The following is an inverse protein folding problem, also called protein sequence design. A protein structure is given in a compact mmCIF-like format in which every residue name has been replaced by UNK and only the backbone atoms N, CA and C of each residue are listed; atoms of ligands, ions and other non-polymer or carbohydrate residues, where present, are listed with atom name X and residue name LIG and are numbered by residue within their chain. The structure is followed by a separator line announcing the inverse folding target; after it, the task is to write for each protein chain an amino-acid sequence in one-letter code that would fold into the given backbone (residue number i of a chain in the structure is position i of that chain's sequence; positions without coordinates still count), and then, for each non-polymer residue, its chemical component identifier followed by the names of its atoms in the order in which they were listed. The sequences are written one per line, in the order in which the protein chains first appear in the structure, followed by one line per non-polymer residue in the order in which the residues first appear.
data_IF_270998786777
#
_entry.id   IF_270998786777
#
_cell.length_a   1.000
_cell.length_b   1.000
_cell.length_c   1.000
_cell.angle_alpha   90.00
_cell.angle_beta   90.00
_cell.angle_gamma   90.00
#
_symmetry.space_group_name_H-M   'P 1'
#
loop_
_entity.id
_entity.type
_entity.pdbx_description
1 polymer ?
#
# COMPACT_ATOMS: atom_id res chain seq x y z
N UNK A 1 19.28 -90.55 -20.12
CA UNK A 1 21.03 -89.52 -20.20
C UNK A 1 20.87 -88.24 -20.92
N UNK A 2 20.98 -87.65 -19.77
CA UNK A 2 21.06 -86.05 -19.85
C UNK A 2 20.78 -85.13 -21.66
N UNK A 3 19.81 -84.03 -21.01
CA UNK A 3 19.46 -82.39 -21.80
C UNK A 3 20.70 -82.08 -22.14
N UNK A 4 20.51 -80.79 -22.89
CA UNK A 4 20.87 -80.04 -22.92
C UNK A 4 20.25 -78.65 -24.20
N UNK A 5 19.71 -77.98 -23.36
CA UNK A 5 19.08 -76.59 -24.25
C UNK A 5 19.10 -75.41 -23.70
N UNK A 6 19.99 -74.65 -24.11
CA UNK A 6 20.40 -73.49 -23.70
C UNK A 6 19.56 -72.33 -23.63
N UNK A 7 18.52 -71.83 -22.96
CA UNK A 7 17.37 -70.93 -22.83
C UNK A 7 18.13 -69.42 -22.70
N UNK A 8 18.19 -69.07 -23.26
CA UNK A 8 18.80 -67.35 -23.46
C UNK A 8 17.82 -66.57 -22.98
N UNK A 9 18.01 -65.87 -21.53
CA UNK A 9 16.99 -64.58 -20.38
C UNK A 9 17.24 -63.68 -20.97
N UNK A 10 16.55 -62.84 -21.65
CA UNK A 10 16.34 -61.07 -21.69
C UNK A 10 16.16 -60.87 -20.57
N UNK A 11 16.68 -60.41 -19.28
CA UNK A 11 16.37 -59.31 -18.28
C UNK A 11 16.19 -57.58 -18.72
N UNK A 12 14.94 -57.21 -19.05
CA UNK A 12 15.00 -55.91 -19.14
C UNK A 12 14.63 -55.80 -18.39
N UNK A 13 15.70 -54.34 -18.14
CA UNK A 13 15.67 -53.59 -16.71
C UNK A 13 15.06 -52.21 -17.15
N UNK A 14 13.82 -51.93 -16.79
CA UNK A 14 12.97 -51.30 -16.66
C UNK A 14 13.28 -49.79 -15.91
N UNK A 15 14.43 -49.17 -16.93
CA UNK A 15 14.93 -47.63 -16.10
C UNK A 15 13.61 -46.53 -15.57
N UNK A 16 12.96 -46.76 -14.56
CA UNK A 16 12.18 -45.43 -14.29
C UNK A 16 13.23 -44.15 -13.90
N UNK A 17 12.65 -43.08 -14.85
CA UNK A 17 12.99 -41.72 -15.15
C UNK A 17 11.70 -40.93 -14.50
N UNK A 18 12.40 -40.93 -13.08
CA UNK A 18 11.75 -39.79 -12.51
C UNK A 18 11.66 -38.67 -13.23
N UNK A 19 10.62 -38.32 -13.96
CA UNK A 19 10.69 -36.45 -14.64
C UNK A 19 10.95 -35.61 -13.20
N UNK A 20 11.64 -35.17 -12.69
CA UNK A 20 11.55 -34.10 -11.28
C UNK A 20 10.67 -33.20 -12.48
N UNK A 21 9.80 -32.73 -12.68
CA UNK A 21 8.52 -31.07 -13.07
C UNK A 21 9.49 -30.76 -11.96
N UNK A 22 10.34 -29.94 -12.84
CA UNK A 22 10.62 -28.31 -12.26
C UNK A 22 9.08 -27.82 -12.41
N UNK A 23 8.28 -27.74 -11.25
CA UNK A 23 7.68 -26.30 -11.17
C UNK A 23 8.24 -25.09 -11.71
N UNK A 24 7.65 -24.56 -12.89
CA UNK A 24 8.36 -22.71 -12.75
C UNK A 24 7.72 -22.55 -11.79
N UNK A 25 8.21 -22.50 -10.81
CA UNK A 25 7.69 -21.54 -10.04
C UNK A 25 7.72 -20.16 -10.00
N UNK A 26 6.85 -19.28 -10.51
CA UNK A 26 6.33 -17.90 -10.58
C UNK A 26 6.91 -17.63 -9.45
N UNK A 27 7.73 -16.28 -9.32
CA UNK A 27 8.48 -16.07 -7.96
C UNK A 27 7.65 -15.11 -7.69
N UNK A 28 8.02 -15.04 -5.94
CA UNK A 28 6.60 -14.29 -5.38
C UNK A 28 6.47 -12.77 -6.04
N UNK A 29 7.76 -11.91 -6.06
CA UNK A 29 8.05 -11.02 -7.11
C UNK A 29 6.88 -10.69 -8.14
N UNK A 30 6.87 -11.51 -9.27
CA UNK A 30 6.11 -11.88 -9.89
C UNK A 30 4.60 -11.90 -9.81
N UNK A 31 4.34 -12.60 -9.22
CA UNK A 31 2.96 -12.73 -8.77
C UNK A 31 2.42 -11.84 -8.14
N UNK A 32 3.41 -10.56 -6.94
CA UNK A 32 3.08 -9.65 -6.41
C UNK A 32 2.48 -8.37 -7.65
N UNK A 33 3.45 -8.33 -8.84
CA UNK A 33 3.46 -7.50 -9.81
C UNK A 33 2.21 -8.17 -10.98
N UNK A 34 1.65 -9.38 -11.01
CA UNK A 34 0.36 -10.01 -11.69
C UNK A 34 -0.56 -9.38 -10.64
N UNK A 35 -0.88 -9.36 -9.25
CA UNK A 35 -1.75 -8.45 -8.55
C UNK A 35 -1.57 -6.67 -8.38
N UNK A 36 -1.40 -6.36 -8.57
CA UNK A 36 -1.09 -4.90 -9.31
C UNK A 36 -1.58 -4.96 -10.33
N UNK A 37 -1.18 -5.65 -11.83
CA UNK A 37 -1.64 -5.61 -12.69
C UNK A 37 -3.31 -5.63 -12.97
N UNK A 38 -3.63 -6.79 -11.99
CA UNK A 38 -4.80 -7.28 -12.14
C UNK A 38 -5.84 -6.05 -11.52
N UNK A 39 -5.58 -5.48 -10.31
CA UNK A 39 -6.29 -4.40 -9.81
C UNK A 39 -6.06 -3.36 -10.22
N UNK A 40 -5.54 -3.03 -11.52
CA UNK A 40 -5.73 -1.63 -12.01
C UNK A 40 -6.35 -2.10 -13.58
N UNK A 41 -6.39 -3.49 -13.85
CA UNK A 41 -6.42 -4.09 -14.99
C UNK A 41 -8.43 -4.79 -15.66
N UNK A 42 -8.82 -5.54 -14.57
CA UNK A 42 -9.77 -5.91 -14.56
C UNK A 42 -11.09 -4.73 -14.23
N UNK A 43 -12.57 -5.82 -14.05
CA UNK A 43 -13.35 -5.50 -14.36
C UNK A 43 -14.00 -5.92 -13.15
N UNK A 44 -13.95 -5.53 -11.65
CA UNK A 44 -14.73 -6.15 -10.43
C UNK A 44 -14.86 -5.18 -9.32
N UNK A 45 -15.69 -6.24 -8.46
CA UNK A 45 -16.18 -5.62 -7.10
C UNK A 45 -15.86 -6.54 -6.08
N UNK A 46 -15.53 -5.63 -5.18
CA UNK A 46 -15.08 -5.98 -3.79
C UNK A 46 -15.21 -6.27 -2.83
N UNK A 47 -16.50 -6.73 -1.59
CA UNK A 47 -17.34 -6.35 -0.57
C UNK A 47 -16.24 -6.78 0.40
N UNK A 48 -15.48 -5.87 1.09
CA UNK A 48 -14.93 -6.07 2.33
C UNK A 48 -14.78 -5.69 3.46
N UNK A 49 -13.99 -5.79 4.62
CA UNK A 49 -14.11 -5.18 5.64
C UNK A 49 -12.56 -4.55 5.89
N UNK A 50 -12.52 -3.55 6.27
CA UNK A 50 -11.10 -2.93 7.00
C UNK A 50 -11.41 -3.26 8.56
N UNK A 51 -10.28 -3.78 9.24
CA UNK A 51 -10.34 -3.84 10.54
C UNK A 51 -8.82 -3.40 11.46
N UNK A 52 -9.17 -2.37 12.06
CA UNK A 52 -7.93 -1.89 13.11
C UNK A 52 -7.94 -1.23 14.45
N UNK A 53 -7.53 -0.82 15.03
CA UNK A 53 -7.93 -0.66 16.96
C UNK A 53 -9.22 -0.31 16.73
N UNK A 54 -9.91 0.87 16.20
CA UNK A 54 -10.60 1.31 16.16
C UNK A 54 -11.81 0.65 15.94
N UNK A 55 -12.30 0.00 15.18
CA UNK A 55 -13.32 -1.54 15.11
C UNK A 55 -13.07 -2.09 13.34
N UNK A 56 -14.63 -2.22 13.30
CA UNK A 56 -14.43 -2.99 11.64
C UNK A 56 -15.39 -2.36 10.95
N UNK A 57 -14.86 -2.02 9.90
CA UNK A 57 -15.45 -0.83 8.95
C UNK A 57 -16.14 -1.63 7.51
N UNK A 58 -16.92 -1.68 7.13
CA UNK A 58 -17.89 -2.31 6.04
C UNK A 58 -17.93 -1.66 4.83
N UNK A 59 -17.24 -1.56 3.46
CA UNK A 59 -17.01 -1.53 2.62
C UNK A 59 -16.95 -1.80 0.97
N UNK A 60 -17.59 -1.43 0.25
CA UNK A 60 -17.10 -1.80 -1.04
C UNK A 60 -16.70 -1.17 -2.21
N UNK A 61 -15.79 -1.69 -2.71
CA UNK A 61 -14.75 -1.43 -3.69
C UNK A 61 -15.37 -1.85 -5.45
N UNK A 62 -15.38 -0.71 -6.08
CA UNK A 62 -15.65 -1.42 -7.52
C UNK A 62 -14.23 -0.87 -8.45
N UNK A 63 -14.23 -1.59 -9.44
CA UNK A 63 -12.98 -0.91 -10.37
C UNK A 63 -13.45 -1.69 -11.78
N UNK A 64 -13.66 -0.51 -12.67
CA UNK A 64 -14.10 -0.97 -14.12
C UNK A 64 -12.97 0.18 -14.97
N UNK A 65 -12.61 -0.52 -16.15
CA UNK A 65 -11.78 0.26 -17.36
C UNK A 65 -12.59 0.15 -18.73
N UNK A 66 -13.15 1.33 -19.05
CA UNK A 66 -13.87 2.08 -19.78
C UNK A 66 -13.24 3.14 -20.78
N UNK A 67 -12.85 2.84 -22.25
CA UNK A 67 -12.14 3.14 -23.27
C UNK A 67 -10.73 3.56 -22.76
N UNK A 68 -10.17 3.16 -22.03
CA UNK A 68 -8.92 2.70 -21.35
C UNK A 68 -8.59 3.73 -20.15
N UNK A 69 -9.57 4.27 -19.63
CA UNK A 69 -9.51 4.95 -18.27
C UNK A 69 -9.93 4.31 -17.30
N UNK A 70 -9.19 4.55 -16.12
CA UNK A 70 -10.12 3.95 -14.89
C UNK A 70 -11.42 4.31 -14.81
N UNK A 71 -12.12 3.61 -13.71
CA UNK A 71 -13.16 4.20 -12.97
C UNK A 71 -13.27 3.39 -11.78
N UNK A 72 -13.66 3.87 -10.76
CA UNK A 72 -13.50 3.71 -9.55
C UNK A 72 -14.76 4.19 -8.40
N UNK A 73 -15.00 3.18 -7.70
CA UNK A 73 -15.84 3.47 -6.60
C UNK A 73 -15.37 3.05 -5.11
N UNK A 74 -15.42 3.45 -4.36
CA UNK A 74 -15.21 3.27 -2.94
C UNK A 74 -16.47 3.53 -2.10
N UNK A 75 -17.26 2.91 -1.28
CA UNK A 75 -18.79 3.19 -0.60
C UNK A 75 -17.97 2.39 0.66
N UNK A 76 -18.87 3.33 1.64
CA UNK A 76 -18.72 2.76 3.19
C UNK A 76 -20.60 2.63 3.04
N UNK A 77 -20.34 1.12 3.85
CA UNK A 77 -21.86 0.32 3.36
C UNK A 77 -22.72 0.73 4.73
N UNK A 78 -21.61 0.80 6.32
CA UNK A 78 -22.56 1.04 6.95
C UNK A 78 -23.01 3.06 7.40
N UNK A 79 -23.69 3.26 7.97
CA UNK A 79 -24.04 4.76 8.54
C UNK A 79 -24.13 5.84 7.90
N UNK A 80 -23.61 6.52 7.58
CA UNK A 80 -23.71 8.46 6.93
C UNK A 80 -22.85 7.76 5.91
N UNK A 81 -23.85 7.68 4.28
CA UNK A 81 -23.31 7.36 2.93
C UNK A 81 -21.99 7.84 2.53
N UNK A 82 -20.99 7.62 2.70
CA UNK A 82 -19.85 8.24 2.34
C UNK A 82 -18.79 7.79 0.96
N UNK A 83 -18.67 8.72 0.46
CA UNK A 83 -18.65 7.75 -1.21
C UNK A 83 -17.19 8.69 -1.77
N UNK A 84 -16.43 7.84 -2.55
CA UNK A 84 -15.16 8.47 -3.19
C UNK A 84 -15.40 7.73 -4.39
N UNK A 85 -15.44 8.35 -5.78
CA UNK A 85 -15.28 8.03 -7.34
C UNK A 85 -13.97 8.34 -7.43
N UNK A 86 -13.70 7.51 -8.95
CA UNK A 86 -12.76 8.37 -9.49
C UNK A 86 -13.51 7.69 -10.95
N UNK A 87 -12.45 8.86 -11.75
CA UNK A 87 -12.94 9.01 -13.25
C UNK A 87 -11.76 9.05 -13.88
N UNK A 88 -10.98 8.55 -14.48
CA UNK A 88 -9.32 8.93 -15.03
C UNK A 88 -8.42 9.49 -14.05
N UNK A 89 -7.83 10.24 -13.69
CA UNK A 89 -7.24 11.30 -12.22
C UNK A 89 -8.19 12.04 -11.61
N UNK A 90 -9.40 12.18 -11.99
CA UNK A 90 -9.87 12.63 -10.74
C UNK A 90 -10.92 12.29 -10.12
N UNK A 91 -10.49 12.42 -8.70
CA UNK A 91 -11.25 11.62 -7.70
C UNK A 91 -12.13 12.79 -7.00
N UNK A 92 -12.97 12.20 -6.93
CA UNK A 92 -14.34 13.08 -6.08
C UNK A 92 -14.83 12.88 -4.85
N UNK A 93 -15.23 13.39 -3.73
CA UNK A 93 -14.90 12.96 -2.25
C UNK A 93 -16.72 13.54 -2.57
N UNK A 94 -17.72 12.35 -1.66
CA UNK A 94 -18.72 13.07 -1.20
C UNK A 94 -19.09 12.29 0.30
N UNK A 95 -19.47 13.54 0.91
CA UNK A 95 -20.01 13.09 2.42
C UNK A 95 -21.09 14.02 3.05
N UNK A 96 -22.45 13.38 3.47
CA UNK A 96 -23.28 14.09 3.65
C UNK A 96 -22.73 14.85 4.69
N UNK A 97 -23.15 16.41 4.25
CA UNK A 97 -23.16 17.25 5.23
C UNK A 97 -21.92 18.18 5.09
N UNK A 98 -21.42 18.01 3.94
CA UNK A 98 -19.89 18.28 3.18
C UNK A 98 -20.05 18.68 2.43
N UNK A 99 -19.44 19.92 1.45
CA UNK A 99 -19.18 20.57 -0.04
C UNK A 99 -18.70 19.32 -0.52
N UNK A 100 -18.81 18.65 -1.58
CA UNK A 100 -18.42 17.68 -2.56
C UNK A 100 -17.40 18.33 -3.11
N UNK A 101 -16.25 17.68 -3.28
CA UNK A 101 -15.10 18.20 -3.83
C UNK A 101 -14.13 17.08 -4.94
N UNK A 102 -13.77 17.94 -5.82
CA UNK A 102 -12.66 16.81 -6.84
C UNK A 102 -11.09 17.12 -6.64
N UNK A 103 -10.20 16.24 -6.36
CA UNK A 103 -8.72 16.57 -6.24
C UNK A 103 -8.46 15.87 -7.88
N UNK A 104 -7.03 15.16 -8.26
CA UNK A 104 -6.14 14.52 -8.88
C UNK A 104 -5.58 13.31 -8.35
N UNK A 105 -5.54 12.49 -8.72
CA UNK A 105 -4.56 11.21 -8.20
C UNK A 105 -4.75 9.94 -9.48
N UNK A 106 -3.83 9.35 -9.09
CA UNK A 106 -3.86 8.04 -10.21
C UNK A 106 -5.11 6.63 -9.74
N UNK A 107 -5.06 6.78 -7.80
CA UNK A 107 -5.98 6.18 -7.76
C UNK A 107 -6.69 6.26 -6.32
N UNK A 108 -8.09 6.08 -5.98
CA UNK A 108 -8.25 5.87 -4.62
C UNK A 108 -7.82 6.20 -3.53
N UNK A 109 -6.82 6.97 -2.64
CA UNK A 109 -6.23 6.98 -1.48
C UNK A 109 -6.43 5.84 -0.37
N UNK A 110 -6.56 4.95 0.13
CA UNK A 110 -7.26 4.14 0.83
C UNK A 110 -8.17 2.99 0.89
N UNK A 111 -8.86 2.77 -0.58
CA UNK A 111 -9.66 2.42 -1.09
C UNK A 111 -9.54 0.78 -0.77
N UNK A 112 -8.03 0.62 -0.83
CA UNK A 112 -7.66 -0.66 -1.11
C UNK A 112 -5.72 -0.20 -0.43
N UNK A 113 -5.15 -1.50 0.33
CA UNK A 113 -4.21 -1.62 1.18
C UNK A 113 -3.24 -0.78 0.22
N UNK A 114 -2.27 0.10 0.70
CA UNK A 114 -1.39 0.76 -0.46
C UNK A 114 -0.58 -0.41 -1.26
N UNK A 115 -0.19 -1.51 -0.95
CA UNK A 115 0.90 -2.53 -1.66
C UNK A 115 -0.18 -3.16 -2.79
N UNK A 116 -1.27 -2.68 -2.94
CA UNK A 116 -2.08 -2.99 -4.32
C UNK A 116 -1.76 -2.35 -5.55
N UNK A 117 -1.07 -1.09 -4.81
CA UNK A 117 -0.72 -0.07 -6.24
C UNK A 117 0.41 0.08 -5.98
N UNK A 118 1.19 -0.67 -5.29
CA UNK A 118 3.01 -0.74 -5.65
C UNK A 118 3.71 -1.12 -6.91
N UNK A 119 4.54 -0.05 -7.59
CA UNK A 119 5.80 -1.25 -8.27
C UNK A 119 6.41 -1.92 -7.46
N UNK A 120 6.29 -3.46 -7.12
CA UNK A 120 6.71 -4.34 -6.82
C UNK A 120 8.68 -4.76 -7.56
N UNK A 121 8.77 -4.09 -8.80
CA UNK A 121 10.25 -4.25 -9.71
C UNK A 121 11.05 -2.83 -8.59
N UNK A 122 10.65 -1.77 -8.64
CA UNK A 122 11.09 -0.39 -7.30
C UNK A 122 11.57 -1.05 -6.32
N UNK A 123 10.57 -2.13 -5.61
CA UNK A 123 10.76 -2.16 -4.22
C UNK A 123 12.11 -3.72 -4.35
N UNK A 124 12.27 -4.04 -5.49
CA UNK A 124 13.64 -5.20 -5.21
C UNK A 124 14.91 -4.97 -4.76
N UNK A 125 14.99 -4.25 -5.00
CA UNK A 125 16.39 -3.85 -4.43
C UNK A 125 16.17 -4.08 -2.79
N UNK A 126 15.53 -3.25 -1.81
CA UNK A 126 15.40 -3.06 -0.82
C UNK A 126 14.19 -4.07 -0.14
N UNK A 127 13.58 -4.92 -0.65
CA UNK A 127 12.56 -5.98 0.23
C UNK A 127 12.83 -7.11 -0.38
N UNK A 128 12.45 -8.10 0.38
CA UNK A 128 11.99 -9.26 0.11
C UNK A 128 10.72 -9.60 0.21
N UNK A 129 10.30 -10.69 -1.28
CA UNK A 129 9.22 -11.31 -1.03
C UNK A 129 9.08 -12.83 -0.95
N UNK A 130 8.79 -12.95 0.21
CA UNK A 130 8.64 -14.45 0.62
C UNK A 130 7.61 -15.17 0.59
N UNK A 131 7.85 -16.31 -0.23
CA UNK A 131 6.63 -16.68 -0.25
C UNK A 131 6.48 -17.98 0.87
N UNK A 132 4.71 -18.09 1.90
CA UNK A 132 4.60 -18.63 2.68
C UNK A 132 3.80 -19.75 2.80
N UNK A 133 3.19 -19.89 1.20
CA UNK A 133 2.57 -20.93 0.56
C UNK A 133 1.44 -20.62 0.00
N UNK A 134 0.19 -22.14 0.72
CA UNK A 134 -1.36 -21.66 -0.44
C UNK A 134 -2.06 -22.04 0.94
N UNK A 135 -3.13 -21.28 1.18
CA UNK A 135 -4.37 -20.91 1.83
C UNK A 135 -5.74 -20.80 1.66
N UNK A 136 -6.85 -20.68 1.78
CA UNK A 136 -8.17 -20.68 1.90
C UNK A 136 -8.19 -19.09 2.03
N UNK A 137 -8.82 -18.06 1.63
CA UNK A 137 -9.84 -16.83 1.68
C UNK A 137 -11.15 -16.95 0.55
N UNK A 138 -11.83 -16.28 1.30
CA UNK A 138 -13.40 -16.17 0.72
C UNK A 138 -13.43 -16.87 -0.26
N UNK A 139 -13.50 -18.30 0.05
CA UNK A 139 -13.79 -19.46 -0.94
C UNK A 139 -13.11 -19.26 -2.13
N UNK A 140 -11.88 -19.06 -1.83
CA UNK A 140 -10.21 -19.54 -2.87
C UNK A 140 -9.18 -19.67 -2.31
N UNK A 141 -8.33 -20.70 -3.22
CA UNK A 141 -7.25 -20.84 -2.84
C UNK A 141 -6.26 -19.81 -3.24
N UNK A 142 -5.62 -19.59 -2.31
CA UNK A 142 -4.66 -18.05 -2.24
C UNK A 142 -2.98 -18.33 -1.93
N UNK A 143 -2.28 -17.67 -2.87
CA UNK A 143 -0.70 -17.43 -2.55
C UNK A 143 -0.75 -16.74 -1.40
N UNK A 144 0.00 -17.29 -0.85
CA UNK A 144 0.63 -16.00 0.63
C UNK A 144 1.73 -15.66 0.54
N UNK A 145 2.11 -14.17 0.40
CA UNK A 145 3.24 -13.70 -0.13
C UNK A 145 3.72 -12.47 1.12
N UNK A 146 5.15 -12.71 2.06
CA UNK A 146 5.25 -11.86 2.71
C UNK A 146 6.23 -10.46 2.15
N UNK A 147 6.14 -9.45 2.23
CA UNK A 147 6.80 -8.13 1.90
C UNK A 147 7.29 -7.62 3.21
N UNK A 148 8.48 -7.18 3.31
CA UNK A 148 9.57 -7.50 3.88
C UNK A 148 10.49 -6.41 3.90
N UNK A 149 11.16 -5.10 4.40
CA UNK A 149 12.48 -4.58 4.07
C UNK A 149 13.32 -5.17 4.72
N UNK A 150 14.48 -5.38 3.74
CA UNK A 150 15.78 -6.02 4.29
C UNK A 150 16.52 -5.06 5.20
N UNK A 151 16.53 -4.09 5.14
CA UNK A 151 17.22 -3.30 6.61
C UNK A 151 16.26 -3.49 7.85
N UNK A 152 15.01 -4.13 7.76
CA UNK A 152 14.40 -4.11 9.29
C UNK A 152 13.57 -3.10 9.73
N UNK A 153 13.58 -1.71 8.90
CA UNK A 153 12.89 -0.80 9.63
C UNK A 153 12.01 -0.13 9.24
N UNK A 154 10.90 -1.09 8.61
CA UNK A 154 9.54 -0.67 8.20
C UNK A 154 8.79 -1.88 8.98
N UNK A 155 7.26 -1.55 8.75
CA UNK A 155 6.07 -2.63 9.06
C UNK A 155 6.68 -3.36 7.97
N UNK A 156 5.65 -4.56 8.14
CA UNK A 156 5.76 -5.63 7.17
C UNK A 156 4.10 -6.22 6.40
N UNK A 157 4.27 -6.51 5.36
CA UNK A 157 2.54 -6.86 4.71
C UNK A 157 2.68 -8.36 4.70
N UNK A 158 1.76 -8.81 4.73
CA UNK A 158 1.01 -10.10 4.61
C UNK A 158 -0.06 -10.25 3.18
N UNK A 159 0.21 -10.43 2.42
CA UNK A 159 -0.83 -10.71 1.01
C UNK A 159 -1.38 -12.01 0.92
N UNK A 160 -2.82 -11.76 0.79
CA UNK A 160 -3.24 -13.57 0.17
C UNK A 160 -4.16 -12.76 -0.98
N UNK A 161 -3.09 -13.38 -1.89
CA UNK A 161 -3.57 -13.19 -3.68
C UNK A 161 -4.66 -14.19 -3.78
N UNK A 162 -6.06 -14.05 -4.76
CA UNK A 162 -6.19 -15.30 -5.26
C UNK A 162 -5.65 -15.85 -6.72
N UNK A 163 -5.54 -16.97 -6.40
CA UNK A 163 -4.63 -18.28 -7.56
C UNK A 163 -5.04 -17.96 -9.07
N UNK A 164 -6.57 -17.74 -9.07
CA UNK A 164 -7.45 -17.46 -9.95
C UNK A 164 -6.63 -15.76 -11.01
N UNK A 165 -7.84 -15.26 -10.24
CA UNK A 165 -7.57 -13.70 -11.01
C UNK A 165 -6.44 -12.43 -10.64
N UNK A 166 -5.99 -12.97 -9.50
CA UNK A 166 -4.45 -11.89 -8.70
C UNK A 166 -5.28 -10.88 -7.77
N UNK A 167 -6.57 -10.94 -7.73
CA UNK A 167 -7.10 -10.06 -6.75
C UNK A 167 -6.40 -9.97 -5.60
N UNK A 168 -6.27 -8.90 -4.55
CA UNK A 168 -6.10 -9.16 -3.21
C UNK A 168 -7.44 -9.70 -2.06
N UNK A 169 -7.10 -10.61 -1.51
CA UNK A 169 -8.21 -11.00 -0.82
C UNK A 169 -8.18 -10.88 0.51
N UNK A 170 -6.58 -10.94 0.83
CA UNK A 170 -6.46 -10.19 2.60
C UNK A 170 -5.58 -9.85 2.37
N UNK A 171 -5.48 -8.85 3.28
CA UNK A 171 -3.77 -7.74 3.25
C UNK A 171 -3.87 -7.81 5.05
N UNK A 172 -2.61 -8.19 5.43
CA UNK A 172 -2.33 -7.58 6.97
C UNK A 172 -1.16 -6.46 6.85
N UNK A 173 -1.07 -5.81 7.35
CA UNK A 173 -0.39 -4.45 7.99
C UNK A 173 -0.04 -4.99 9.21
N UNK A 174 1.74 -5.46 9.52
CA UNK A 174 2.53 -6.08 10.49
C UNK A 174 3.08 -5.02 10.83
N UNK A 175 3.17 -5.20 12.62
CA UNK A 175 4.30 -4.26 13.24
C UNK A 175 5.56 -5.58 12.80
N UNK A 176 6.84 -4.83 13.66
CA UNK A 176 7.93 -5.42 13.76
C UNK A 176 7.97 -6.90 14.70
N UNK A 177 7.49 -6.33 15.68
CA UNK A 177 7.09 -7.45 16.62
C UNK A 177 5.73 -8.57 16.35
N UNK A 178 5.28 -8.47 14.75
CA UNK A 178 4.71 -8.96 14.44
C UNK A 178 2.93 -8.87 14.82
N UNK A 179 2.80 -7.84 15.52
CA UNK A 179 1.42 -7.32 15.92
C UNK A 179 0.42 -6.95 14.00
N UNK A 180 -0.75 -7.28 14.07
CA UNK A 180 -1.27 -6.60 13.19
C UNK A 180 -1.77 -5.05 13.76
N UNK A 181 -1.44 -4.23 13.06
CA UNK A 181 -1.93 -3.00 12.65
C UNK A 181 -3.39 -2.53 12.15
N UNK A 182 -3.67 -3.08 10.99
CA UNK A 182 -4.75 -3.14 10.14
C UNK A 182 -4.57 -4.66 9.11
N UNK A 183 -6.05 -4.89 9.10
CA UNK A 183 -6.41 -5.53 8.09
C UNK A 183 -7.50 -5.25 7.10
N UNK A 184 -7.14 -5.53 6.02
CA UNK A 184 -8.23 -5.60 4.85
C UNK A 184 -9.06 -6.95 4.39
N UNK A 185 -10.09 -7.41 4.49
CA UNK A 185 -10.40 -8.55 4.27
C UNK A 185 -11.80 -9.07 3.43
N UNK A 186 -11.04 -9.03 2.11
CA UNK A 186 -12.47 -9.90 1.01
C UNK A 186 -13.33 -10.62 1.53
N UNK A 187 -14.48 -10.37 1.49
CA UNK A 187 -16.25 -11.35 2.07
C UNK A 187 -16.53 -12.09 1.01
N UNK A 188 -16.61 -10.63 -0.07
CA UNK A 188 -17.43 -11.35 -1.26
C UNK A 188 -16.86 -10.71 -2.27
N UNK A 189 -16.67 -11.14 -3.76
CA UNK A 189 -15.94 -10.57 -4.69
C UNK A 189 -16.93 -10.89 -6.54
N UNK A 190 -16.48 -10.46 -7.10
CA UNK A 190 -16.97 -10.83 -8.35
C UNK A 190 -16.39 -9.93 -9.50
N UNK A 191 -15.84 -10.61 -10.52
CA UNK A 191 -15.24 -10.25 -11.48
C UNK A 191 -15.87 -10.48 -12.88
N UNK A 192 -16.21 -9.21 -13.79
CA UNK A 192 -16.79 -9.21 -14.90
C UNK A 192 -16.01 -9.12 -16.21
N UNK A 193 -16.18 -9.81 -17.25
CA UNK A 193 -15.54 -9.04 -18.50
C UNK A 193 -15.96 -7.98 -18.72
N UNK A 194 -17.32 -7.44 -18.83
CA UNK A 194 -18.05 -5.89 -19.32
C UNK A 194 -17.76 -5.21 -18.13
N UNK A 195 -17.24 -4.25 -18.39
CA UNK A 195 -17.72 -2.87 -17.56
C UNK A 195 -19.27 -2.67 -16.78
N UNK A 196 -19.42 -3.11 -15.82
CA UNK A 196 -20.86 -3.05 -15.04
C UNK A 196 -22.34 -1.98 -15.54
N UNK A 197 -23.24 -1.90 -15.72
CA UNK A 197 -24.17 -1.39 -15.87
C UNK A 197 -24.05 0.07 -14.93
N UNK A 198 -24.15 -0.34 -13.85
CA UNK A 198 -23.47 0.95 -12.59
C UNK A 198 -22.48 1.88 -13.16
N UNK A 199 -21.44 1.63 -13.92
CA UNK A 199 -19.78 2.30 -13.65
C UNK A 199 -20.30 2.96 -15.13
N UNK A 200 -21.08 2.66 -16.03
CA UNK A 200 -21.49 3.18 -17.00
C UNK A 200 -22.54 4.75 -16.88
N UNK A 201 -23.10 4.42 -15.31
CA UNK A 201 -23.21 5.88 -14.84
C UNK A 201 -22.44 6.46 -14.17
N UNK A 202 -21.73 6.09 -14.00
CA UNK A 202 -20.42 7.05 -13.08
C UNK A 202 -19.85 7.92 -14.68
N UNK A 203 -19.18 6.66 -15.79
CA UNK A 203 -18.60 7.53 -16.80
C UNK A 203 -19.29 8.98 -17.11
N UNK A 204 -20.74 8.59 -17.70
CA UNK A 204 -21.69 10.15 -17.80
C UNK A 204 -22.05 10.80 -16.91
N UNK A 205 -21.61 10.60 -15.38
CA UNK A 205 -21.77 11.38 -13.97
C UNK A 205 -20.91 13.10 -14.37
N UNK A 206 -21.93 13.94 -13.90
CA UNK A 206 -21.24 15.38 -13.08
C UNK A 206 -20.84 15.38 -12.35
N UNK A 207 -19.25 15.61 -12.23
CA UNK A 207 -18.78 15.48 -10.95
C UNK A 207 -18.18 16.87 -10.18
N UNK A 208 -18.35 16.78 -8.60
CA UNK A 208 -17.75 18.26 -8.26
C UNK A 208 -16.66 18.68 -8.86
N UNK A 209 -16.80 20.24 -8.76
CA UNK A 209 -15.21 21.03 -9.42
C UNK A 209 -14.30 20.40 -8.94
N UNK A 210 -13.46 20.52 -9.60
CA UNK A 210 -11.93 20.57 -9.19
C UNK A 210 -11.32 21.88 -8.36
N UNK A 211 -10.59 21.09 -7.21
CA UNK A 211 -10.06 22.27 -6.84
C UNK A 211 -8.60 22.40 -7.04
N UNK A 212 -8.01 23.51 -6.86
CA UNK A 212 -6.73 24.09 -7.19
C UNK A 212 -6.35 24.07 -6.21
N UNK A 213 -4.95 22.73 -5.93
CA UNK A 213 -4.27 22.65 -4.86
C UNK A 213 -2.84 23.94 -5.61
N UNK A 214 -2.82 24.60 -4.07
CA UNK A 214 -1.88 25.56 -4.55
C UNK A 214 -0.31 24.89 -4.78
N UNK A 215 0.55 25.00 -5.60
CA UNK A 215 1.52 24.78 -6.19
C UNK A 215 2.46 25.17 -5.03
N UNK A 216 3.18 23.81 -4.42
CA UNK A 216 4.25 23.52 -3.36
C UNK A 216 5.16 24.63 -3.32
N UNK A 217 5.73 25.81 -2.79
CA UNK A 217 6.85 27.06 -3.02
C UNK A 217 7.96 25.77 -2.95
N UNK A 218 9.01 25.62 -4.01
CA UNK A 218 10.03 24.66 -4.20
C UNK A 218 10.94 25.30 -3.32
N UNK A 219 11.16 25.51 -1.94
CA UNK A 219 11.60 25.84 -1.02
C UNK A 219 13.35 25.45 -0.94
N UNK A 220 14.67 25.89 -0.70
CA UNK A 220 15.42 25.15 -0.39
C UNK A 220 15.18 25.25 1.22
N UNK A 221 15.12 24.46 1.74
CA UNK A 221 15.22 24.17 3.39
C UNK A 221 17.15 24.00 4.09
N UNK A 222 16.98 24.91 5.23
CA UNK A 222 18.48 25.17 5.62
C UNK A 222 18.79 23.23 6.53
N UNK A 223 17.51 22.60 6.25
CA UNK A 223 17.78 21.63 6.63
C UNK A 223 17.65 20.32 5.82
N UNK A 224 18.16 18.71 6.94
CA UNK A 224 17.75 17.71 5.86
C UNK A 224 18.02 16.63 6.88
N UNK A 225 17.58 15.41 6.62
CA UNK A 225 17.53 14.41 7.32
C UNK A 225 19.13 13.66 6.25
N UNK A 226 20.09 13.24 7.45
CA UNK A 226 21.56 12.74 7.31
C UNK A 226 20.92 10.84 7.34
N UNK A 227 20.14 10.41 8.30
CA UNK A 227 19.82 9.36 7.76
C UNK A 227 18.22 9.16 7.47
N UNK A 228 17.82 7.83 6.41
CA UNK A 228 16.69 7.73 5.78
C UNK A 228 16.79 6.21 5.35
N UNK A 229 15.85 5.28 6.09
CA UNK A 229 15.32 3.81 5.53
C UNK A 229 16.04 3.40 3.71
N UNK A 230 17.03 2.81 3.70
CA UNK A 230 17.12 2.31 2.85
C UNK A 230 15.69 2.16 0.98
N UNK A 231 15.67 3.03 0.36
CA UNK A 231 14.65 3.34 -0.68
C UNK A 231 13.52 5.03 -0.89
N UNK A 232 13.78 5.00 0.97
CA UNK A 232 13.28 6.74 0.50
C UNK A 232 13.87 7.14 -0.13
N UNK A 233 13.09 8.35 -0.82
CA UNK A 233 13.30 9.13 -1.82
C UNK A 233 12.29 10.54 -1.05
N UNK A 234 12.65 12.11 -1.28
CA UNK A 234 11.93 12.69 -1.47
C UNK A 234 10.88 12.97 -2.66
N UNK A 235 9.92 13.33 -2.51
CA UNK A 235 8.73 13.25 -3.22
C UNK A 235 8.07 14.73 -3.14
N UNK A 236 7.64 15.35 -2.54
CA UNK A 236 7.89 16.94 -2.44
C UNK A 236 8.45 17.93 -1.20
N UNK A 237 8.37 18.97 -1.36
CA UNK A 237 8.48 19.54 -0.35
C UNK A 237 8.04 20.97 -0.38
N UNK A 238 7.53 21.53 0.90
CA UNK A 238 6.24 22.92 0.79
C UNK A 238 6.66 23.55 2.65
N UNK A 239 6.53 24.83 2.32
CA UNK A 239 6.43 25.81 3.31
C UNK A 239 4.97 26.11 3.15
N UNK A 240 4.53 26.27 4.47
CA UNK A 240 2.58 26.33 4.74
C UNK A 240 2.64 27.26 5.64
N UNK A 241 1.49 28.18 5.94
CA UNK A 241 1.26 28.58 7.29
C UNK A 241 0.18 27.56 7.63
N UNK A 242 0.16 27.80 9.32
CA UNK A 242 -1.23 27.28 9.62
C UNK A 242 -1.84 27.93 10.37
N UNK A 243 -3.61 27.79 10.19
CA UNK A 243 -4.35 28.91 10.96
C UNK A 243 -3.65 29.06 12.36
N UNK A 244 -3.49 28.23 13.10
CA UNK A 244 -3.05 28.37 14.56
C UNK A 244 -1.63 28.47 14.76
N UNK A 245 -0.55 28.67 13.87
CA UNK A 245 1.18 28.46 14.19
C UNK A 245 1.01 29.73 13.74
N UNK A 246 1.65 30.86 14.39
CA UNK A 246 2.33 32.10 14.21
C UNK A 246 3.63 31.85 13.00
N UNK A 247 4.36 31.03 13.01
CA UNK A 247 5.31 30.63 11.60
C UNK A 247 5.29 29.39 11.22
N UNK A 248 5.34 29.48 9.87
CA UNK A 248 5.03 28.79 8.64
C UNK A 248 5.63 27.41 9.15
N UNK A 249 5.20 26.25 9.02
CA UNK A 249 5.76 24.73 8.49
C UNK A 249 6.51 24.33 7.67
N UNK A 250 7.54 24.80 7.57
CA UNK A 250 8.45 23.29 6.63
C UNK A 250 7.81 21.83 6.53
N UNK A 251 8.15 21.45 5.49
CA UNK A 251 7.49 20.03 5.65
C UNK A 251 8.26 19.48 3.95
N UNK A 252 9.23 18.27 4.55
CA UNK A 252 9.40 17.26 3.29
C UNK A 252 8.65 15.98 3.17
N UNK A 253 7.80 15.54 2.41
CA UNK A 253 7.14 14.15 2.17
C UNK A 253 8.28 13.41 1.66
N UNK A 254 8.64 12.22 2.29
CA UNK A 254 9.39 11.16 2.05
C UNK A 254 8.44 10.07 1.78
N UNK A 255 8.83 9.30 0.22
CA UNK A 255 8.26 7.71 -0.19
C UNK A 255 9.26 6.73 -0.77
N UNK A 256 9.05 5.44 -0.18
CA UNK A 256 9.67 4.44 -0.74
C UNK A 256 9.19 4.24 -1.97
N UNK A 257 7.96 4.22 -2.11
CA UNK A 257 6.83 3.77 -3.40
C UNK A 257 6.09 2.78 -2.50
N UNK A 258 6.29 2.14 -1.27
CA UNK A 258 5.15 1.61 -0.86
C UNK A 258 4.99 2.03 0.82
N UNK A 259 5.85 3.06 1.38
CA UNK A 259 4.90 3.74 2.64
C UNK A 259 5.75 5.05 2.10
N UNK A 260 5.57 6.32 3.37
CA UNK A 260 4.99 7.37 3.29
C UNK A 260 5.22 7.71 4.26
N UNK A 261 6.22 8.88 4.85
CA UNK A 261 5.61 9.95 6.11
C UNK A 261 6.16 11.66 5.67
N UNK A 262 6.43 12.19 6.42
CA UNK A 262 6.36 13.93 6.67
C UNK A 262 7.79 14.15 7.30
N UNK A 263 8.39 14.68 7.21
CA UNK A 263 8.88 15.56 8.16
C UNK A 263 8.88 17.02 8.06
N UNK A 264 8.45 17.30 9.57
CA UNK A 264 7.76 18.89 9.81
C UNK A 264 8.63 19.10 10.82
N UNK A 265 8.97 20.80 10.01
CA UNK A 265 10.24 21.47 11.18
C UNK A 265 9.21 22.73 11.26
N UNK A 266 8.78 23.17 12.37
CA UNK A 266 8.40 24.35 12.93
C UNK A 266 9.28 25.14 14.24
N UNK A 267 9.02 25.94 14.63
CA UNK A 267 9.34 26.78 15.72
C UNK A 267 8.92 26.23 16.99
N UNK A 268 9.22 25.52 17.69
CA UNK A 268 9.23 25.51 19.42
C UNK A 268 8.25 26.12 20.30
N UNK A 269 7.56 26.70 20.55
CA UNK A 269 6.32 27.41 21.19
C UNK A 269 6.23 26.86 23.03
N UNK A 270 6.08 27.54 24.28
CA UNK A 270 6.48 27.29 25.36
C UNK A 270 5.62 25.75 25.58
N UNK A 271 4.54 24.96 25.06
CA UNK A 271 3.89 23.94 25.19
C UNK A 271 4.60 22.75 24.37
N UNK A 272 5.71 22.96 23.24
CA UNK A 272 6.12 22.15 22.88
C UNK A 272 6.55 21.05 23.45
N UNK A 273 6.58 19.58 23.65
CA UNK A 273 7.06 18.45 24.02
C UNK A 273 7.51 17.76 23.25
N UNK A 274 8.45 16.68 23.64
CA UNK A 274 8.59 15.26 22.91
C UNK A 274 7.39 14.61 23.47
N UNK A 275 7.00 13.75 22.14
CA UNK A 275 5.54 13.25 21.93
C UNK A 275 6.12 12.14 20.87
N UNK A 276 4.89 10.68 21.12
CA UNK A 276 5.25 9.90 20.79
C UNK A 276 3.68 8.75 20.65
N UNK A 277 2.71 9.18 19.45
CA UNK A 277 2.06 8.70 19.35
C UNK A 277 1.33 7.82 18.15
N UNK A 278 1.11 7.29 18.37
CA UNK A 278 0.72 5.89 17.09
C UNK A 278 -1.19 5.54 17.70
N UNK A 279 -1.65 5.69 16.22
CA UNK A 279 -3.23 5.33 16.21
C UNK A 279 -3.37 4.38 14.49
N UNK A 280 -3.01 2.64 14.99
CA UNK A 280 -3.23 2.18 13.29
C UNK A 280 -1.49 2.14 12.99
N UNK A 281 -1.54 2.26 11.56
CA UNK A 281 -0.31 2.48 11.00
C UNK A 281 0.35 3.76 11.24
N UNK A 282 -0.40 5.30 11.47
CA UNK A 282 0.00 6.19 11.94
C UNK A 282 0.79 6.33 12.64
N UNK A 283 2.22 6.97 12.87
CA UNK A 283 2.93 7.09 13.80
C UNK A 283 3.00 8.83 13.87
N UNK A 284 3.05 9.32 14.57
CA UNK A 284 3.31 10.55 15.03
C UNK A 284 4.55 11.21 16.27
N UNK A 285 5.71 11.19 15.78
CA UNK A 285 7.05 11.80 16.31
C UNK A 285 7.57 12.67 16.53
N UNK A 286 7.35 13.83 17.87
CA UNK A 286 7.97 14.96 17.96
C UNK A 286 8.67 14.88 18.80
N UNK A 287 9.72 16.31 18.49
CA UNK A 287 11.20 15.72 19.39
C UNK A 287 11.63 17.60 19.36
N UNK A 288 11.48 18.35 20.57
CA UNK A 288 12.08 19.56 20.50
C UNK A 288 13.68 19.87 20.57
N UNK A 289 14.43 20.58 19.75
CA UNK A 289 15.69 20.53 19.72
C UNK A 289 15.83 21.80 19.16
N UNK A 290 17.10 22.66 20.04
CA UNK A 290 17.32 23.93 19.97
C UNK A 290 16.12 25.08 19.27
N UNK A 291 15.16 24.73 20.28
CA UNK A 291 13.62 25.75 19.54
C UNK A 291 13.16 25.45 18.60
N UNK A 292 13.57 24.47 18.05
CA UNK A 292 12.90 24.03 16.75
C UNK A 292 11.96 22.59 17.30
N UNK A 293 10.72 22.71 16.85
CA UNK A 293 9.75 21.32 16.60
C UNK A 293 10.12 20.73 15.74
N UNK A 294 10.71 19.87 15.46
CA UNK A 294 10.76 18.28 14.31
C UNK A 294 9.90 17.22 15.05
N UNK A 295 8.50 17.67 13.74
CA UNK A 295 7.57 16.42 13.88
C UNK A 295 7.66 15.51 12.43
N UNK A 296 7.67 14.26 12.87
CA UNK A 296 7.40 12.83 11.46
C UNK A 296 6.32 12.44 11.64
N UNK A 297 5.42 12.33 11.11
CA UNK A 297 4.13 11.50 10.14
C UNK A 297 4.51 10.97 9.18
N UNK A 298 3.92 9.81 9.51
CA UNK A 298 3.51 8.80 9.00
C UNK A 298 3.48 7.10 9.22
N UNK A 299 3.75 6.06 7.92
CA UNK A 299 3.82 4.88 8.27
C UNK A 299 4.93 4.15 8.38
N UNK A 300 5.44 4.87 10.03
CA UNK A 300 6.57 4.08 10.40
C UNK A 300 6.36 3.70 11.64
N UNK A 301 7.32 2.59 12.29
CA UNK A 301 7.50 1.97 13.08
C UNK A 301 8.06 3.13 14.20
N UNK A 302 7.71 3.64 15.64
CA UNK A 302 8.06 4.64 16.48
C UNK A 302 9.41 4.66 16.80
N UNK A 303 10.51 3.67 16.83
CA UNK A 303 12.18 3.59 16.53
C UNK A 303 12.73 4.64 15.42
N UNK A 304 11.85 3.92 14.08
CA UNK A 304 12.50 4.44 13.18
C UNK A 304 11.85 5.81 12.92
N UNK A 305 10.97 5.88 13.23
CA UNK A 305 10.47 7.69 12.97
C UNK A 305 11.55 8.78 13.88
N UNK A 306 11.72 7.98 15.24
CA UNK A 306 12.48 9.02 15.86
C UNK A 306 14.16 8.93 15.47
N UNK A 307 14.75 7.46 15.52
CA UNK A 307 15.63 7.87 14.53
C UNK A 307 16.03 8.91 13.37
N UNK A 308 14.55 9.02 12.38
CA UNK A 308 14.95 10.19 11.15
C UNK A 308 15.03 11.66 12.08
N UNK A 309 14.12 11.51 12.87
CA UNK A 309 13.90 13.01 13.53
C UNK A 309 15.28 13.36 14.21
N UNK A 310 15.74 12.22 15.07
CA UNK A 310 17.33 12.51 16.15
C UNK A 310 18.18 12.92 15.21
N UNK A 311 18.40 12.41 13.28
CA UNK A 311 19.27 12.53 12.04
C UNK A 311 18.96 13.77 11.56
N UNK A 312 18.27 14.59 11.79
CA UNK A 312 17.87 15.74 11.23
C UNK A 312 19.38 16.62 11.69
N UNK A 313 19.48 17.65 10.33
CA UNK A 313 20.88 18.52 10.79
C UNK A 313 20.61 19.76 9.91
N UNK A 314 20.71 20.72 11.12
CA UNK A 314 20.46 22.29 10.16
C UNK A 314 22.16 22.62 9.98
N UNK A 315 21.51 23.35 8.40
CA UNK A 315 22.85 24.08 8.22
C UNK A 315 22.92 25.04 9.20
N UNK A 316 24.75 25.72 9.77
CA UNK A 316 24.57 26.97 10.12
C UNK A 316 23.87 27.88 9.26
N UNK A 317 23.09 28.84 10.13
CA UNK A 317 23.00 30.18 9.02
C UNK A 317 24.00 30.63 8.85
N UNK A 318 24.63 31.20 7.17
CA UNK A 318 25.64 32.00 6.98
C UNK A 318 25.16 33.75 6.95
#
# INVERSE_FOLDING_TARGET
MKQLWYALSLMTSSLLFTSNASADTVSSGALLQQMNQASQSLNYELAFISINKQGIESLRYRHARLDNRPLAQLLQMDGPRREVVQRGSEISYFEPGLEPFTLTGDYIVDSLPSIVYTDFKRLTPYYDFISVGRTRIADRLCEVIRVVARDGTRYSYMVWMDSETKLPLRVDLLDRDGETLEQFRVISFNVSKEANSMMQGLAKASLPPLLSVPGAEKVNFSWTPTWLPQGFSEVSSSRRPLPTVDVPIESRLYSDGLFSFSVNISRAVSNSSDQLLRTGRRTVSSEVRDKTEITIVGELPPQTAKRIADSIKFRAAQ
#
